data_IF_395091742218
#
_entry.id   IF_395091742218
#
_cell.length_a   1.000
_cell.length_b   1.000
_cell.length_c   1.000
_cell.angle_alpha   90.00
_cell.angle_beta   90.00
_cell.angle_gamma   90.00
#
_symmetry.space_group_name_H-M   'P 1'
#
loop_
_entity.id
_entity.type
_entity.pdbx_description
1 polymer ?
#
# COMPACT_ATOMS: atom_id res chain seq x y z
N UNK A 1 -65.68 5.41 -20.60
CA UNK A 1 -64.84 4.92 -21.93
C UNK A 1 -63.67 4.77 -21.14
N UNK A 2 -63.45 3.19 -20.89
CA UNK A 2 -62.02 2.70 -20.21
C UNK A 2 -61.27 2.54 -21.27
N UNK A 3 -59.74 3.07 -21.72
CA UNK A 3 -58.89 2.38 -22.59
C UNK A 3 -57.64 2.35 -21.69
N UNK A 4 -57.74 0.91 -21.64
CA UNK A 4 -56.37 0.36 -21.17
C UNK A 4 -55.55 -0.17 -22.12
N UNK A 5 -54.25 0.88 -22.08
CA UNK A 5 -52.97 0.69 -23.05
C UNK A 5 -52.18 0.18 -22.39
N UNK A 6 -52.07 -1.33 -23.23
CA UNK A 6 -50.94 -2.20 -22.51
C UNK A 6 -49.61 -1.82 -23.08
N UNK A 7 -48.24 -1.40 -22.49
CA UNK A 7 -47.56 -1.18 -22.96
C UNK A 7 -46.06 -2.01 -22.54
N UNK A 8 -46.36 -3.05 -23.79
CA UNK A 8 -45.24 -4.30 -23.40
C UNK A 8 -44.30 -3.71 -24.96
N UNK A 9 -43.07 -3.71 -24.67
CA UNK A 9 -42.02 -3.62 -25.78
C UNK A 9 -40.54 -3.78 -25.15
N UNK A 10 -39.54 -4.86 -25.17
CA UNK A 10 -38.31 -4.98 -25.56
C UNK A 10 -37.42 -4.11 -24.71
N UNK A 11 -36.71 -5.20 -23.67
CA UNK A 11 -35.38 -5.13 -23.11
C UNK A 11 -34.35 -5.69 -23.95
N UNK A 12 -33.69 -5.02 -25.02
CA UNK A 12 -32.49 -5.61 -25.82
C UNK A 12 -31.18 -4.83 -24.73
N UNK A 13 -31.20 -6.15 -24.20
CA UNK A 13 -29.53 -6.63 -23.84
C UNK A 13 -28.43 -6.28 -24.63
N UNK A 14 -27.80 -4.91 -25.23
CA UNK A 14 -26.97 -5.39 -26.08
C UNK A 14 -25.72 -5.56 -25.04
N UNK A 15 -25.25 -6.73 -24.93
CA UNK A 15 -23.91 -7.32 -24.96
C UNK A 15 -22.66 -6.78 -25.20
N UNK A 16 -22.14 -5.45 -25.06
CA UNK A 16 -21.49 -5.19 -25.64
C UNK A 16 -20.00 -5.27 -24.73
N UNK A 17 -19.50 -6.83 -24.79
CA UNK A 17 -18.06 -7.48 -24.47
C UNK A 17 -17.47 -6.32 -24.69
N UNK A 18 -17.09 -5.13 -24.31
CA UNK A 18 -16.09 -4.54 -24.36
C UNK A 18 -14.33 -5.00 -23.72
N UNK A 19 -13.73 -5.35 -25.18
CA UNK A 19 -12.04 -5.72 -24.56
C UNK A 19 -11.46 -4.81 -23.75
N UNK A 20 -11.70 -5.42 -22.64
CA UNK A 20 -11.47 -4.33 -21.22
C UNK A 20 -9.70 -4.64 -21.75
N UNK A 21 -8.83 -3.64 -21.97
CA UNK A 21 -7.07 -3.64 -22.18
C UNK A 21 -6.71 -4.79 -21.31
N UNK A 22 -6.15 -5.62 -21.69
CA UNK A 22 -5.34 -6.30 -20.65
C UNK A 22 -4.02 -5.32 -20.52
N UNK A 23 -4.47 -4.67 -19.67
CA UNK A 23 -2.73 -4.11 -18.79
C UNK A 23 -1.84 -5.29 -18.27
N UNK A 24 -0.98 -5.09 -19.32
CA UNK A 24 0.10 -6.44 -19.00
C UNK A 24 0.77 -5.97 -17.32
N UNK A 25 0.41 -6.67 -16.24
CA UNK A 25 0.52 -6.61 -15.09
C UNK A 25 2.19 -6.94 -15.32
N UNK A 26 2.89 -6.56 -15.48
CA UNK A 26 4.78 -6.74 -15.14
C UNK A 26 4.88 -6.91 -13.50
N UNK A 27 4.61 -8.09 -12.96
CA UNK A 27 5.20 -8.02 -11.67
C UNK A 27 6.77 -7.84 -11.46
N UNK A 28 7.09 -6.96 -11.16
CA UNK A 28 8.12 -6.74 -10.79
C UNK A 28 8.36 -7.42 -8.63
N UNK A 29 9.69 -7.87 -8.61
CA UNK A 29 9.63 -8.31 -7.63
C UNK A 29 9.69 -7.48 -6.48
N UNK A 30 9.82 -7.55 -5.29
CA UNK A 30 9.72 -6.51 -3.83
C UNK A 30 11.29 -5.59 -3.69
N UNK A 31 11.85 -5.63 -5.11
CA UNK A 31 13.12 -4.49 -4.75
C UNK A 31 13.21 -3.48 -5.85
N UNK A 32 12.16 -3.46 -6.10
CA UNK A 32 12.33 -2.48 -7.61
C UNK A 32 12.03 -1.00 -7.11
N UNK A 33 11.52 -1.21 -5.96
CA UNK A 33 12.02 0.43 -5.17
C UNK A 33 12.76 0.78 -3.64
N UNK A 34 13.32 1.65 -3.27
CA UNK A 34 13.48 1.64 -1.72
C UNK A 34 12.52 2.78 -1.43
N UNK A 35 11.56 2.52 -0.89
CA UNK A 35 10.29 3.27 0.05
C UNK A 35 10.89 3.33 1.24
N UNK A 36 10.79 4.84 1.73
CA UNK A 36 11.11 5.25 3.11
C UNK A 36 9.96 6.17 3.53
N UNK A 37 9.00 6.01 4.81
CA UNK A 37 8.63 7.07 5.41
C UNK A 37 8.97 7.39 6.99
N UNK A 38 9.11 8.78 7.13
CA UNK A 38 9.28 10.03 7.85
C UNK A 38 8.04 10.54 8.98
N UNK A 39 8.15 10.12 9.96
CA UNK A 39 7.38 11.42 10.40
C UNK A 39 7.74 12.11 11.70
N UNK A 40 6.96 13.79 11.79
CA UNK A 40 7.66 14.55 12.84
C UNK A 40 7.03 14.01 14.18
N UNK A 41 5.80 13.47 14.43
CA UNK A 41 5.47 12.50 16.03
C UNK A 41 5.46 11.53 16.01
N UNK A 42 6.00 10.25 15.93
CA UNK A 42 5.13 8.69 16.35
C UNK A 42 4.36 8.67 16.99
N UNK A 43 3.90 9.50 17.85
CA UNK A 43 3.21 8.89 18.84
C UNK A 43 2.38 8.90 18.25
N UNK A 44 0.96 7.31 19.52
CA UNK A 44 0.30 6.24 19.24
C UNK A 44 -0.91 7.74 19.13
N UNK A 45 -1.75 7.44 18.72
CA UNK A 45 -3.23 8.18 17.99
C UNK A 45 -2.57 9.62 17.89
N UNK A 46 -1.44 10.22 17.78
CA UNK A 46 -1.55 11.99 17.52
C UNK A 46 -1.75 11.90 16.03
N UNK A 47 -2.01 13.15 15.58
CA UNK A 47 -1.62 14.34 14.63
C UNK A 47 -0.73 14.40 14.55
N UNK A 48 -0.12 14.33 13.05
CA UNK A 48 1.08 14.77 12.48
C UNK A 48 1.91 14.22 11.17
N UNK A 49 2.69 14.83 10.62
CA UNK A 49 3.66 15.52 9.80
C UNK A 49 4.07 14.19 8.59
N UNK A 50 3.84 13.85 8.10
CA UNK A 50 4.53 12.58 6.98
C UNK A 50 5.35 12.94 5.68
N UNK A 51 6.34 12.58 5.35
CA UNK A 51 7.40 12.57 4.15
C UNK A 51 7.39 11.01 3.76
N UNK A 52 6.95 10.71 2.71
CA UNK A 52 7.19 9.38 1.75
C UNK A 52 8.33 9.92 1.04
N UNK A 53 9.13 8.87 0.41
CA UNK A 53 10.53 9.04 -0.72
C UNK A 53 10.49 7.82 -1.09
N UNK A 54 10.17 7.78 -2.37
CA UNK A 54 9.75 6.05 -2.95
C UNK A 54 10.94 6.52 -4.24
N UNK A 55 12.02 5.72 -4.01
CA UNK A 55 12.94 5.77 -4.98
C UNK A 55 12.73 4.71 -5.93
N UNK A 56 13.02 4.80 -7.08
CA UNK A 56 12.76 4.09 -8.08
C UNK A 56 14.19 3.70 -8.29
N UNK A 57 14.16 2.22 -8.33
CA UNK A 57 15.63 1.29 -8.82
C UNK A 57 15.98 0.28 -9.32
N UNK A 58 14.60 -0.53 -10.12
CA UNK A 58 14.61 -1.10 -11.52
C UNK A 58 14.52 -0.51 -12.29
N UNK A 59 15.27 -1.63 -13.23
CA UNK A 59 14.98 -1.30 -14.84
C UNK A 59 13.84 -1.73 -15.64
N UNK A 60 13.32 -1.25 -16.15
CA UNK A 60 11.92 -1.35 -16.97
C UNK A 60 12.65 -2.19 -18.41
N UNK A 61 13.50 -2.61 -18.39
CA UNK A 61 14.66 -3.39 -19.42
C UNK A 61 15.02 -2.69 -20.61
N UNK A 62 15.21 -0.77 -20.38
CA UNK A 62 15.45 -0.12 -21.41
C UNK A 62 16.75 1.21 -20.34
N UNK A 63 17.45 2.02 -21.01
CA UNK A 63 18.23 3.16 -20.30
C UNK A 63 17.36 4.29 -19.95
N UNK A 64 16.15 4.34 -20.31
CA UNK A 64 15.12 5.28 -19.98
C UNK A 64 13.92 4.62 -19.00
N UNK A 65 13.82 3.41 -18.51
CA UNK A 65 13.31 2.68 -17.59
C UNK A 65 12.65 4.33 -16.52
N UNK A 66 11.28 3.95 -16.59
CA UNK A 66 10.41 4.87 -15.59
C UNK A 66 9.17 5.28 -16.27
N UNK A 67 8.73 6.01 -15.78
CA UNK A 67 7.22 6.19 -16.22
C UNK A 67 7.56 7.73 -16.97
N UNK A 68 7.23 7.75 -18.29
CA UNK A 68 7.51 9.16 -19.14
C UNK A 68 5.94 10.01 -18.81
N UNK A 69 4.76 9.46 -18.16
CA UNK A 69 3.97 10.12 -18.07
C UNK A 69 3.39 9.56 -16.15
N UNK A 70 3.70 10.30 -15.21
CA UNK A 70 2.57 9.67 -14.13
C UNK A 70 1.25 9.84 -14.03
N UNK A 71 0.06 9.51 -14.15
CA UNK A 71 -1.22 9.44 -14.12
C UNK A 71 -1.93 9.69 -12.79
N UNK A 72 -1.60 8.93 -12.22
CA UNK A 72 -2.07 8.70 -10.24
C UNK A 72 -1.13 8.38 -9.87
N UNK A 73 -1.00 8.56 -8.39
CA UNK A 73 -0.58 8.24 -7.08
C UNK A 73 -1.29 8.30 -6.05
N UNK A 74 -1.07 6.56 -5.42
CA UNK A 74 -2.00 6.56 -4.31
C UNK A 74 -1.14 5.74 -3.43
N UNK A 75 -1.29 6.83 -2.19
CA UNK A 75 -0.63 6.09 -0.51
C UNK A 75 -1.82 5.60 0.39
N UNK A 76 -1.58 4.39 0.30
CA UNK A 76 -2.49 3.14 1.33
C UNK A 76 -2.00 2.80 2.35
N UNK A 77 -2.06 3.15 3.60
CA UNK A 77 -1.72 2.89 4.85
C UNK A 77 -2.11 1.85 5.48
N UNK A 78 -1.58 0.83 6.40
CA UNK A 78 -2.36 -0.46 6.81
C UNK A 78 -3.40 0.48 8.03
N UNK A 79 -2.37 1.06 8.61
CA UNK A 79 -3.57 1.98 10.07
C UNK A 79 -3.00 3.56 10.45
N UNK A 80 -4.11 3.87 10.76
CA UNK A 80 -4.01 5.58 10.98
C UNK A 80 -5.06 5.99 10.05
N UNK A 81 -5.14 7.23 9.58
CA UNK A 81 -5.86 7.88 8.68
C UNK A 81 -5.23 9.10 8.27
N UNK A 82 -5.74 9.46 7.06
CA UNK A 82 -5.58 11.14 6.51
C UNK A 82 -6.96 11.43 6.38
N UNK A 83 -8.12 11.46 7.01
CA UNK A 83 -9.37 11.97 6.77
C UNK A 83 -9.18 13.34 7.13
N UNK A 84 -8.15 13.63 8.12
CA UNK A 84 -7.75 15.23 8.46
C UNK A 84 -6.91 15.99 7.18
N UNK A 85 -6.32 15.31 6.79
CA UNK A 85 -5.68 16.20 5.18
C UNK A 85 -7.13 16.48 4.38
N UNK A 86 -7.16 17.77 4.56
CA UNK A 86 -8.26 18.75 4.01
C UNK A 86 -7.45 18.67 2.18
N UNK A 87 -8.83 18.26 1.22
CA UNK A 87 -8.16 18.75 -0.09
C UNK A 87 -8.48 20.58 -0.35
N UNK A 88 -7.15 21.11 -0.51
CA UNK A 88 -7.13 22.99 -0.89
C UNK A 88 -8.18 23.16 -1.55
N UNK A 89 -9.47 23.95 -1.13
CA UNK A 89 -10.37 24.68 -1.78
C UNK A 89 -9.49 25.79 -2.79
N UNK A 90 -9.93 25.57 -4.39
CA UNK A 90 -9.40 26.99 -5.17
C UNK A 90 -9.22 28.09 -4.55
N UNK A 91 -7.74 28.38 -4.39
CA UNK A 91 -7.20 29.81 -4.13
C UNK A 91 -6.90 29.25 -2.70
N UNK A 92 -6.82 28.23 -1.64
CA UNK A 92 -5.49 28.32 -0.52
C UNK A 92 -4.69 27.45 -0.92
N UNK A 93 -3.31 27.86 -1.33
CA UNK A 93 -2.42 27.22 -1.60
C UNK A 93 -1.98 26.61 0.23
N UNK A 94 -2.88 26.66 0.71
CA UNK A 94 -2.17 25.55 1.93
C UNK A 94 -2.23 24.85 1.84
N UNK A 95 -0.81 24.13 1.69
CA UNK A 95 0.46 22.89 1.79
C UNK A 95 -0.28 21.85 2.56
N UNK A 96 -1.37 21.29 3.04
CA UNK A 96 -1.66 19.91 3.65
C UNK A 96 -0.81 18.43 3.18
N UNK A 97 -0.76 18.83 1.85
CA UNK A 97 0.26 18.03 0.64
C UNK A 97 0.74 18.44 -0.19
N UNK A 98 1.93 17.99 -0.99
CA UNK A 98 2.90 17.94 -1.49
C UNK A 98 3.79 16.97 -2.05
N UNK A 99 3.67 16.96 -3.59
CA UNK A 99 4.21 15.80 -4.73
C UNK A 99 5.05 16.18 -5.38
N UNK A 100 6.22 15.71 -5.75
CA UNK A 100 7.10 15.93 -6.15
C UNK A 100 8.14 14.87 -6.58
N UNK A 101 8.72 15.01 -8.53
CA UNK A 101 10.02 14.26 -8.23
C UNK A 101 11.22 14.92 -8.23
N UNK A 102 12.38 14.77 -7.84
CA UNK A 102 13.79 15.03 -7.35
C UNK A 102 14.63 14.27 -8.11
N UNK A 103 15.21 14.75 -9.06
CA UNK A 103 16.27 14.08 -9.97
C UNK A 103 17.58 14.53 -8.73
N UNK A 104 17.84 13.74 -7.96
CA UNK A 104 19.14 13.50 -7.31
C UNK A 104 20.53 13.36 -7.98
N UNK A 105 20.22 13.21 -9.25
CA UNK A 105 21.46 12.83 -10.06
C UNK A 105 21.97 14.43 -10.43
N UNK A 106 23.19 14.27 -9.85
CA UNK A 106 23.69 15.79 -10.15
C UNK A 106 24.66 16.14 -11.57
N UNK A 107 23.36 17.29 -11.51
CA UNK A 107 23.46 17.60 -13.20
C UNK A 107 24.38 18.42 -13.19
N UNK A 108 25.41 17.45 -14.45
CA UNK A 108 27.09 17.83 -14.39
C UNK A 108 27.67 19.03 -14.62
N UNK A 109 26.50 20.10 -14.89
CA UNK A 109 26.60 21.24 -15.43
C UNK A 109 26.49 22.09 -14.12
N UNK A 110 26.14 22.26 -13.42
CA UNK A 110 25.14 22.96 -12.54
C UNK A 110 25.57 22.61 -10.85
N UNK A 111 25.65 21.56 -10.52
CA UNK A 111 25.73 20.97 -9.20
C UNK A 111 23.99 21.34 -8.18
N UNK A 112 23.30 21.45 -8.44
CA UNK A 112 22.03 21.86 -8.11
C UNK A 112 21.27 20.74 -7.99
N UNK A 113 20.36 19.66 -7.02
CA UNK A 113 19.22 18.67 -7.13
C UNK A 113 18.00 19.64 -7.75
N UNK A 114 17.83 19.34 -9.05
CA UNK A 114 16.08 19.90 -9.05
C UNK A 114 15.30 19.24 -8.73
N UNK A 115 14.65 20.43 -8.33
CA UNK A 115 13.24 19.42 -7.91
C UNK A 115 11.77 20.01 -8.38
N UNK A 116 11.43 18.72 -8.96
CA UNK A 116 10.39 19.31 -10.08
C UNK A 116 8.42 18.85 -9.25
N UNK A 117 7.74 19.78 -8.92
CA UNK A 117 6.59 19.51 -9.06
C UNK A 117 5.71 19.05 -9.36
N UNK A 118 4.77 18.12 -9.21
CA UNK A 118 3.65 17.46 -9.49
C UNK A 118 2.60 18.49 -9.77
N UNK A 119 2.07 18.82 -10.31
CA UNK A 119 0.75 20.12 -10.32
C UNK A 119 -0.45 18.87 -10.43
N UNK A 120 -0.62 18.58 -9.21
CA UNK A 120 -1.60 17.44 -9.07
C UNK A 120 -2.88 18.29 -9.18
N UNK A 121 -4.14 17.53 -10.45
CA UNK A 121 -5.32 18.44 -10.39
C UNK A 121 -6.28 17.55 -9.42
N UNK A 122 -6.37 16.77 -9.18
CA UNK A 122 -7.09 16.26 -8.37
C UNK A 122 -6.57 15.73 -7.04
N UNK A 123 -6.93 15.44 -6.24
CA UNK A 123 -6.63 14.97 -4.58
C UNK A 123 -7.75 14.49 -3.83
N UNK A 124 -7.68 13.44 -3.66
CA UNK A 124 -8.87 12.61 -2.65
C UNK A 124 -8.01 12.18 -1.37
N UNK A 125 -8.41 12.37 -0.07
CA UNK A 125 -8.35 12.34 0.68
C UNK A 125 -9.18 10.99 1.81
N UNK A 126 -9.42 10.09 1.85
CA UNK A 126 -10.05 9.15 2.59
C UNK A 126 -9.86 7.70 3.11
N UNK A 127 -9.90 8.20 5.03
CA UNK A 127 -9.91 6.91 5.40
C UNK A 127 -8.44 6.97 5.63
N UNK A 128 -7.72 5.73 5.09
CA UNK A 128 -6.66 5.02 5.18
C UNK A 128 -5.62 5.59 3.55
N UNK A 129 -6.35 6.08 2.56
CA UNK A 129 -6.15 6.40 1.09
C UNK A 129 -6.14 8.07 1.02
N UNK A 130 -4.84 8.23 0.17
CA UNK A 130 -4.60 9.67 -0.08
C UNK A 130 -4.16 9.00 -1.47
N UNK A 131 -5.24 9.76 -2.59
CA UNK A 131 -5.29 9.83 -4.35
C UNK A 131 -4.60 11.10 -5.39
N UNK A 132 -4.07 10.71 -5.54
CA UNK A 132 -3.56 12.05 -6.35
C UNK A 132 -3.82 11.79 -7.89
N UNK A 133 -4.32 12.68 -8.83
CA UNK A 133 -4.47 12.47 -9.62
C UNK A 133 -3.66 13.39 -10.44
N UNK A 134 -2.16 13.37 -11.68
CA UNK A 134 -1.49 13.89 -12.08
C UNK A 134 -2.05 14.38 -13.62
N UNK A 135 -1.71 15.50 -14.00
CA UNK A 135 -1.97 16.30 -15.16
C UNK A 135 -1.10 15.72 -16.06
N UNK A 136 -1.42 15.80 -17.54
CA UNK A 136 -0.48 15.14 -18.41
C UNK A 136 0.84 15.84 -19.21
N UNK A 137 0.69 16.99 -18.46
CA UNK A 137 1.98 18.04 -18.57
C UNK A 137 2.91 17.93 -17.47
N UNK A 138 3.29 16.77 -17.02
CA UNK A 138 4.06 16.85 -15.36
C UNK A 138 5.33 16.31 -15.77
N UNK A 139 6.33 16.35 -14.98
CA UNK A 139 7.66 15.57 -15.08
C UNK A 139 7.62 14.64 -15.04
N UNK A 140 8.38 13.85 -15.76
CA UNK A 140 8.66 12.43 -15.56
C UNK A 140 9.22 11.65 -14.50
N UNK A 141 9.20 10.36 -14.27
CA UNK A 141 10.02 9.75 -13.06
C UNK A 141 10.23 8.30 -13.78
N UNK A 142 12.16 8.87 -13.23
CA UNK A 142 12.80 7.69 -13.82
C UNK A 142 13.96 6.93 -12.97
N UNK A 143 14.90 6.36 -13.11
CA UNK A 143 15.10 5.19 -11.94
C UNK A 143 16.62 5.85 -11.80
N UNK A 144 16.40 6.12 -10.46
CA UNK A 144 18.00 6.92 -9.69
C UNK A 144 16.86 8.24 -9.25
N UNK A 145 15.47 8.64 -9.45
CA UNK A 145 14.77 9.49 -9.13
C UNK A 145 14.30 9.36 -7.92
N UNK A 146 13.50 10.25 -7.27
CA UNK A 146 13.13 10.21 -5.68
C UNK A 146 11.52 10.80 -5.90
N UNK A 147 10.38 9.90 -5.64
CA UNK A 147 8.83 10.51 -5.81
C UNK A 147 9.03 10.63 -4.38
N UNK A 148 8.53 12.28 -4.15
CA UNK A 148 8.34 12.64 -2.58
C UNK A 148 6.89 12.69 -2.38
N UNK A 149 6.33 12.44 -1.48
CA UNK A 149 5.23 12.97 -0.67
C UNK A 149 5.16 13.91 0.29
N UNK A 150 4.72 15.32 0.74
CA UNK A 150 4.58 15.56 2.41
C UNK A 150 3.68 15.56 2.46
N UNK A 151 2.84 15.26 3.36
CA UNK A 151 1.65 15.16 4.17
C UNK A 151 1.88 16.29 5.60
N UNK A 152 1.45 17.58 5.42
CA UNK A 152 1.86 18.73 6.21
C UNK A 152 0.77 18.66 7.39
N UNK A 153 0.95 19.51 7.98
CA UNK A 153 -0.04 20.17 9.25
C UNK A 153 -0.75 19.55 9.95
N UNK A 154 0.03 18.70 10.03
CA UNK A 154 -0.60 17.24 11.44
C UNK A 154 -1.90 16.56 10.91
N UNK A 155 -1.47 16.91 9.36
CA UNK A 155 -2.83 15.82 8.68
C UNK A 155 -3.27 14.59 8.83
N UNK A 156 -2.36 13.77 9.07
CA UNK A 156 -2.43 12.53 9.50
C UNK A 156 -2.42 11.88 10.64
N UNK A 157 -3.19 11.05 11.24
CA UNK A 157 -3.37 10.11 12.37
C UNK A 157 -3.05 9.07 12.62
N UNK A 158 -1.87 9.26 13.54
CA UNK A 158 -1.03 7.59 13.86
C UNK A 158 -2.63 6.76 14.31
N UNK A 159 -1.84 5.49 13.95
CA UNK A 159 -2.67 4.16 14.74
C UNK A 159 -2.54 4.78 16.13
N UNK A 160 -3.75 4.43 16.87
CA UNK A 160 -3.77 4.15 18.40
C UNK A 160 -2.97 3.12 19.49
N UNK A 161 -2.64 2.01 18.68
CA UNK A 161 -1.73 1.35 19.48
C UNK A 161 0.00 1.35 18.85
N UNK A 162 0.85 1.33 19.81
CA UNK A 162 2.50 1.14 19.46
C UNK A 162 2.73 -0.02 17.95
N UNK A 163 3.38 0.18 17.41
CA UNK A 163 3.75 -1.08 16.81
C UNK A 163 4.83 -0.30 15.06
N UNK A 164 5.40 -1.42 14.83
CA UNK A 164 5.62 -1.19 13.17
C UNK A 164 4.45 -1.05 12.43
N UNK A 165 5.10 -0.45 11.36
CA UNK A 165 4.38 0.37 10.22
C UNK A 165 4.81 0.01 8.95
N UNK A 166 4.05 0.41 8.02
CA UNK A 166 4.05 0.31 6.81
C UNK A 166 2.89 1.00 5.74
N UNK A 167 3.18 1.59 4.63
CA UNK A 167 2.20 2.17 3.68
C UNK A 167 2.46 1.63 2.67
N UNK A 168 1.89 1.39 1.58
CA UNK A 168 1.38 1.04 0.39
C UNK A 168 1.87 2.36 -0.41
N UNK A 169 2.23 2.11 -1.44
CA UNK A 169 2.74 2.98 -2.86
C UNK A 169 2.11 2.42 -4.26
N UNK A 170 1.12 3.33 -5.17
CA UNK A 170 0.90 2.47 -6.22
C UNK A 170 1.10 4.13 -6.89
N UNK A 171 1.77 3.61 -7.94
CA UNK A 171 2.09 4.69 -9.33
C UNK A 171 1.53 4.26 -10.53
N UNK A 172 0.86 4.84 -11.41
CA UNK A 172 0.34 4.44 -12.24
C UNK A 172 0.65 4.92 -13.64
N UNK A 173 0.92 5.20 -14.82
CA UNK A 173 1.31 6.07 -15.63
C UNK A 173 1.60 5.34 -17.25
N UNK A 174 2.79 5.98 -17.84
CA UNK A 174 2.53 5.07 -18.92
C UNK A 174 4.45 5.31 -19.18
N UNK A 175 5.10 4.22 -19.62
CA UNK A 175 6.07 3.85 -19.67
C UNK A 175 7.08 4.71 -21.07
N UNK A 176 8.20 5.33 -20.83
CA UNK A 176 8.95 5.63 -22.14
C UNK A 176 8.98 4.51 -23.40
N UNK A 177 8.43 5.02 -24.33
CA UNK A 177 8.53 4.60 -25.43
C UNK A 177 8.38 4.70 -27.01
N UNK A 178 8.68 4.56 -28.51
CA UNK A 178 8.70 5.07 -29.36
C UNK A 178 7.09 4.98 -29.79
N UNK A 179 6.22 5.17 -29.39
CA UNK A 179 4.73 5.93 -29.29
C UNK A 179 4.15 6.26 -28.44
N UNK A 180 2.90 5.69 -28.86
CA UNK A 180 1.67 6.12 -27.48
C UNK A 180 1.88 5.14 -26.22
N UNK A 181 2.51 5.17 -24.92
CA UNK A 181 3.58 4.32 -24.41
C UNK A 181 2.58 3.38 -23.69
N UNK A 182 3.20 2.25 -23.42
CA UNK A 182 2.32 1.17 -22.76
C UNK A 182 1.97 2.06 -21.23
N UNK A 183 0.48 1.14 -21.05
CA UNK A 183 0.44 1.75 -19.36
C UNK A 183 0.73 1.23 -18.60
N UNK A 184 1.72 1.06 -17.18
CA UNK A 184 2.24 0.66 -16.82
C UNK A 184 2.13 0.52 -15.05
N UNK A 185 1.87 0.08 -14.11
CA UNK A 185 1.81 0.04 -12.61
C UNK A 185 3.22 -0.02 -11.78
N UNK A 186 3.45 0.31 -10.85
CA UNK A 186 4.27 -0.08 -10.08
C UNK A 186 3.74 0.04 -8.91
N UNK A 187 4.20 -1.06 -7.99
CA UNK A 187 3.48 -0.99 -6.51
C UNK A 187 4.09 -1.64 -5.72
N UNK A 188 4.84 -0.65 -4.45
CA UNK A 188 5.66 -1.15 -3.23
C UNK A 188 5.54 -0.81 -2.05
N UNK A 189 6.26 -1.36 -0.79
CA UNK A 189 5.24 -1.16 0.54
C UNK A 189 6.84 -0.58 0.98
N UNK A 190 6.38 0.45 2.35
CA UNK A 190 7.46 0.82 2.73
C UNK A 190 8.27 0.23 3.65
N UNK A 191 9.26 0.50 4.10
CA UNK A 191 10.26 0.07 5.03
C UNK A 191 9.34 0.57 6.38
N UNK A 192 9.53 -0.78 7.54
CA UNK A 192 8.60 -0.53 8.37
C UNK A 192 9.54 0.82 9.44
N UNK A 193 8.63 1.63 9.80
CA UNK A 193 8.36 2.88 10.49
C UNK A 193 7.85 2.62 12.03
N UNK A 194 8.57 3.10 13.13
CA UNK A 194 7.36 2.82 14.39
C UNK A 194 6.50 3.48 14.78
N UNK A 195 5.65 3.42 15.50
CA UNK A 195 4.65 4.27 16.42
C UNK A 195 4.64 4.06 17.86
N UNK A 196 5.02 4.75 18.24
CA UNK A 196 5.34 4.95 19.80
C UNK A 196 5.75 6.18 20.70
N UNK A 197 5.78 6.02 22.16
CA UNK A 197 5.90 6.92 22.80
C UNK A 197 7.59 7.07 22.93
N UNK A 198 8.02 8.59 22.74
CA UNK A 198 9.34 8.89 22.42
C UNK A 198 10.20 8.26 21.93
N UNK A 199 9.62 7.82 20.74
CA UNK A 199 10.64 7.26 19.98
C UNK A 199 11.09 8.06 18.93
N UNK A 200 12.05 8.88 19.04
CA UNK A 200 12.90 9.55 18.74
C UNK A 200 13.95 9.48 17.61
N UNK A 201 13.95 7.81 17.66
CA UNK A 201 14.75 7.73 16.31
C UNK A 201 14.54 5.80 16.80
N UNK A 202 15.22 5.16 15.63
CA UNK A 202 15.02 3.75 15.35
C UNK A 202 15.79 3.20 16.60
N UNK A 203 16.78 3.58 17.26
CA UNK A 203 17.67 2.27 18.15
C UNK A 203 16.84 3.14 19.65
N UNK A 204 15.43 3.78 20.18
CA UNK A 204 14.87 4.52 21.34
C UNK A 204 13.49 3.39 20.57
N UNK A 205 12.91 3.59 19.32
CA UNK A 205 12.18 2.75 18.75
C UNK A 205 12.23 0.90 19.37
N UNK A 206 13.47 0.49 19.06
CA UNK A 206 13.69 -0.42 18.96
C UNK A 206 13.85 -1.27 20.31
N UNK A 207 14.51 -0.68 21.68
CA UNK A 207 14.14 -0.55 22.83
C UNK A 207 13.01 -1.42 23.58
N UNK A 208 12.02 0.00 22.74
CA UNK A 208 10.28 -0.35 23.30
C UNK A 208 9.68 -1.26 22.41
N UNK A 209 9.73 -1.52 20.80
CA UNK A 209 9.46 -2.21 20.06
C UNK A 209 9.79 -3.58 20.04
N UNK A 210 11.15 -3.55 19.84
CA UNK A 210 11.97 -4.72 19.64
C UNK A 210 12.42 -4.73 18.25
N UNK A 211 12.87 -5.39 17.65
CA UNK A 211 13.28 -5.32 16.21
C UNK A 211 11.62 -5.05 15.29
N UNK A 212 12.24 -4.53 14.44
CA UNK A 212 11.07 -4.65 13.15
C UNK A 212 10.93 -6.17 12.03
N UNK A 213 9.48 -6.39 12.01
CA UNK A 213 9.19 -7.85 11.47
C UNK A 213 10.18 -8.82 10.58
N UNK A 214 10.19 -7.11 9.20
CA UNK A 214 11.32 -7.59 8.30
C UNK A 214 12.57 -8.40 8.53
N UNK A 215 13.12 -8.24 9.86
CA UNK A 215 14.74 -8.03 10.34
C UNK A 215 14.59 -9.18 10.72
N UNK A 216 14.34 -10.60 10.24
CA UNK A 216 14.64 -11.79 10.58
C UNK A 216 15.91 -11.86 11.86
N UNK A 217 15.01 -11.80 13.10
CA UNK A 217 15.73 -11.90 14.47
C UNK A 217 17.64 -12.84 14.04
N UNK A 218 18.63 -12.32 14.49
CA UNK A 218 19.90 -12.82 13.79
C UNK A 218 19.72 -14.52 14.50
N UNK A 219 19.91 -15.42 13.31
CA UNK A 219 19.85 -16.58 13.73
C UNK A 219 20.93 -17.36 14.35
N UNK A 220 20.48 -17.12 15.88
CA UNK A 220 21.52 -16.97 17.62
C UNK A 220 22.72 -18.03 16.49
N UNK A 221 23.84 -17.12 16.72
CA UNK A 221 25.13 -17.56 16.52
C UNK A 221 25.32 -18.71 17.62
N UNK A 222 25.21 -20.21 17.23
CA UNK A 222 25.66 -21.29 17.70
C UNK A 222 26.84 -20.98 18.93
N UNK A 223 26.22 -20.68 20.28
CA UNK A 223 27.56 -20.63 21.07
C UNK A 223 28.47 -21.71 21.19
N UNK A 224 29.50 -21.37 20.79
CA UNK A 224 31.10 -22.60 20.75
C UNK A 224 30.58 -23.29 21.97
N UNK A 225 30.20 -24.67 21.50
CA UNK A 225 30.16 -25.63 23.05
C UNK A 225 31.46 -25.93 23.09
N UNK A 226 32.00 -25.84 24.47
CA UNK A 226 33.09 -26.22 24.97
C UNK A 226 33.54 -27.42 24.43
N UNK A 227 33.93 -27.84 23.56
CA UNK A 227 34.97 -29.13 22.91
C UNK A 227 35.39 -29.72 24.25
N UNK A 228 34.81 -30.81 25.04
CA UNK A 228 35.53 -31.24 25.89
C UNK A 228 37.28 -31.74 25.58
N UNK A 229 37.82 -31.12 26.94
CA UNK A 229 39.64 -31.60 26.67
C UNK A 229 39.30 -33.56 26.72
N UNK A 230 40.34 -33.94 25.78
CA UNK A 230 39.93 -35.74 25.67
C UNK A 230 40.99 -35.81 26.81
N UNK A 231 40.25 -36.49 27.92
CA UNK A 231 40.31 -36.86 29.04
C UNK A 231 41.57 -38.31 28.81
N UNK A 232 42.61 -38.43 29.14
CA UNK A 232 43.88 -39.64 28.33
C UNK A 232 43.24 -40.42 28.57
N UNK A 233 42.95 -41.05 27.54
CA UNK A 233 42.12 -42.84 27.52
C UNK A 233 43.10 -43.92 28.28
N UNK A 234 42.69 -44.19 29.43
CA UNK A 234 43.84 -45.29 30.45
C UNK A 234 43.68 -46.53 29.14
N UNK A 235 45.18 -46.91 29.04
CA UNK A 235 45.36 -48.20 28.42
C UNK A 235 44.71 -49.65 28.94
N UNK A 236 44.20 -50.22 27.65
CA UNK A 236 43.35 -51.50 28.16
C UNK A 236 44.11 -51.97 28.70
N UNK A 237 43.70 -52.51 30.18
CA UNK A 237 44.31 -54.17 30.58
C UNK A 237 43.40 -55.33 29.70
N UNK A 238 44.61 -56.30 29.25
CA UNK A 238 44.02 -57.46 28.46
C UNK A 238 43.00 -58.24 29.08
N UNK A 239 42.27 -58.01 28.29
CA UNK A 239 40.61 -59.25 28.52
C UNK A 239 40.64 -60.47 28.77
N UNK A 240 40.09 -61.17 29.30
CA UNK A 240 40.35 -63.05 29.38
C UNK A 240 39.85 -63.48 28.35
N UNK A 241 39.56 -64.52 27.55
CA UNK A 241 38.73 -65.07 27.03
C UNK A 241 37.36 -65.60 27.23
N UNK A 242 36.43 -65.18 26.75
CA UNK A 242 35.41 -65.27 27.34
C UNK A 242 34.71 -66.80 27.39
N UNK A 243 34.24 -67.14 27.86
CA UNK A 243 33.65 -68.89 27.90
C UNK A 243 32.69 -68.48 26.84
N UNK A 244 32.04 -70.15 26.36
CA UNK A 244 31.48 -70.21 25.85
C UNK A 244 29.44 -70.24 26.06
N UNK A 245 28.87 -69.36 25.59
CA UNK A 245 27.75 -68.79 26.12
C UNK A 245 26.53 -69.97 25.63
N UNK A 246 25.35 -70.05 25.77
CA UNK A 246 24.88 -71.14 25.81
C UNK A 246 23.76 -70.76 24.63
N UNK A 247 23.18 -71.27 23.53
CA UNK A 247 22.54 -70.53 22.67
C UNK A 247 21.04 -70.22 23.31
N UNK A 248 21.14 -68.88 23.33
CA UNK A 248 19.60 -68.02 23.94
C UNK A 248 18.57 -67.58 22.89
N UNK A 249 17.55 -68.20 23.25
CA UNK A 249 16.22 -68.56 21.94
C UNK A 249 15.93 -67.20 21.11
N UNK A 250 15.35 -67.50 19.99
CA UNK A 250 15.11 -66.75 18.94
C UNK A 250 13.61 -65.44 19.58
N UNK A 251 14.33 -64.60 19.93
CA UNK A 251 12.88 -63.72 19.83
C UNK A 251 11.42 -63.67 18.79
N UNK A 252 10.60 -63.68 19.64
CA UNK A 252 9.44 -63.79 18.58
C UNK A 252 9.36 -62.23 17.65
N UNK A 253 8.51 -62.42 16.55
CA UNK A 253 7.73 -60.99 16.00
C UNK A 253 7.10 -60.33 16.77
N UNK A 254 7.32 -58.92 16.66
CA UNK A 254 6.32 -57.86 17.65
C UNK A 254 5.17 -57.51 16.50
N UNK A 255 3.91 -57.20 16.53
CA UNK A 255 2.69 -57.41 15.52
C UNK A 255 2.99 -55.83 15.58
N UNK A 256 3.24 -55.46 13.74
CA UNK A 256 3.12 -53.98 13.49
C UNK A 256 2.26 -53.26 13.44
N UNK A 257 2.66 -52.30 13.91
CA UNK A 257 1.53 -50.92 14.19
C UNK A 257 0.63 -50.17 13.08
N UNK A 258 -0.89 -50.72 13.16
CA UNK A 258 -1.82 -50.29 11.71
C UNK A 258 -1.37 -48.69 11.38
N UNK A 259 -1.06 -48.74 10.06
CA UNK A 259 -0.75 -47.69 9.38
C UNK A 259 -2.07 -46.39 9.24
N UNK A 260 -2.16 -45.54 9.79
CA UNK A 260 -3.35 -44.83 9.84
C UNK A 260 -3.79 -44.28 8.66
N UNK A 261 -5.01 -44.57 7.97
CA UNK A 261 -5.96 -44.46 6.80
C UNK A 261 -5.61 -42.94 7.01
N UNK A 262 -5.54 -42.42 5.73
CA UNK A 262 -6.06 -40.60 5.74
C UNK A 262 -7.29 -39.84 5.87
N UNK A 263 -7.74 -39.60 6.38
CA UNK A 263 -9.50 -39.16 6.96
C UNK A 263 -9.37 -37.76 5.25
N UNK A 264 -10.69 -38.29 4.80
CA UNK A 264 -11.29 -37.34 3.86
C UNK A 264 -11.94 -35.98 4.18
N UNK A 265 -11.11 -35.29 3.37
CA UNK A 265 -12.16 -33.52 3.00
C UNK A 265 -13.06 -33.51 3.91
N UNK A 266 -13.02 -32.22 4.21
CA UNK A 266 -14.11 -31.88 4.44
C UNK A 266 -14.66 -30.71 3.44
N UNK A 267 -16.11 -30.61 3.18
CA UNK A 267 -16.47 -30.43 1.54
C UNK A 267 -16.76 -28.68 2.08
N UNK A 268 -16.57 -27.77 1.16
CA UNK A 268 -17.19 -26.90 0.93
C UNK A 268 -18.01 -26.12 1.81
N UNK A 269 -18.05 -24.64 2.53
CA UNK A 269 -19.22 -23.98 2.97
C UNK A 269 -19.95 -23.55 2.11
N UNK A 270 -20.77 -24.06 1.43
CA UNK A 270 -21.83 -23.39 1.37
C UNK A 270 -22.61 -22.20 1.53
N UNK A 271 -22.57 -21.49 0.35
CA UNK A 271 -23.67 -19.62 0.53
C UNK A 271 -23.78 -19.62 1.89
N UNK A 272 -23.78 -18.04 2.36
CA UNK A 272 -24.61 -17.04 3.40
C UNK A 272 -24.89 -16.30 1.80
N UNK A 273 -26.14 -15.86 1.87
CA UNK A 273 -26.56 -15.05 1.25
C UNK A 273 -26.78 -14.18 2.30
N UNK A 274 -25.73 -13.42 2.08
CA UNK A 274 -26.42 -11.56 2.77
C UNK A 274 -27.22 -10.73 2.08
N UNK A 275 -28.55 -10.75 2.57
CA UNK A 275 -29.71 -10.59 1.85
C UNK A 275 -29.26 -8.50 2.09
N UNK A 276 -28.85 -8.23 0.69
CA UNK A 276 -29.03 -6.39 0.09
C UNK A 276 -30.39 -6.32 0.42
N UNK A 277 -30.14 -5.39 1.67
CA UNK A 277 -31.03 -4.44 2.38
C UNK A 277 -31.26 -3.58 1.50
N UNK A 278 -32.18 -3.23 0.37
CA UNK A 278 -32.61 -1.62 -0.20
C UNK A 278 -32.46 -0.93 0.67
N UNK A 279 -31.77 -0.24 -0.17
CA UNK A 279 -31.64 1.46 0.57
C UNK A 279 -32.83 1.72 0.76
N UNK A 280 -33.75 2.08 1.70
CA UNK A 280 -34.46 2.75 1.89
C UNK A 280 -34.31 3.97 1.32
N UNK A 281 -34.91 4.61 0.41
CA UNK A 281 -34.48 5.85 -0.21
C UNK A 281 -34.87 6.69 1.57
N UNK A 282 -34.45 7.44 2.20
CA UNK A 282 -34.53 8.68 3.22
C UNK A 282 -34.25 9.80 1.77
N UNK A 283 -35.63 10.02 1.90
CA UNK A 283 -36.12 11.48 1.23
C UNK A 283 -35.62 12.03 2.48
N UNK A 284 -34.10 12.91 2.22
CA UNK A 284 -33.76 13.97 3.03
C UNK A 284 -33.16 14.90 1.99
N UNK A 285 -34.55 15.98 2.21
CA UNK A 285 -34.83 16.75 1.74
C UNK A 285 -35.35 16.96 0.45
N UNK A 286 -36.71 17.18 0.21
CA UNK A 286 -37.39 17.24 -1.14
C UNK A 286 -36.89 19.01 -1.60
N UNK A 287 -36.26 19.27 -2.23
CA UNK A 287 -35.68 20.58 -2.67
C UNK A 287 -35.08 19.43 -4.05
N UNK A 288 -36.92 19.86 -5.29
CA UNK A 288 -36.97 19.21 -6.11
C UNK A 288 -35.48 20.18 -6.90
N UNK A 289 -34.40 19.21 -7.88
CA UNK A 289 -33.20 20.41 -8.27
C UNK A 289 -33.83 21.50 -8.96
N UNK A 290 -34.96 21.44 -9.72
CA UNK A 290 -35.43 22.66 -10.66
C UNK A 290 -35.37 23.44 -10.05
N UNK A 291 -35.82 23.77 -8.76
CA UNK A 291 -36.19 24.83 -7.60
C UNK A 291 -34.90 25.41 -7.32
N UNK A 292 -33.97 24.80 -7.11
CA UNK A 292 -32.89 25.50 -6.44
C UNK A 292 -31.90 26.17 -8.11
N UNK A 293 -31.94 25.18 -8.50
CA UNK A 293 -31.41 26.20 -10.27
C UNK A 293 -32.62 27.58 -10.67
N UNK A 294 -33.51 27.38 -10.20
CA UNK A 294 -34.45 28.16 -10.23
C UNK A 294 -34.29 29.62 -9.47
N UNK A 295 -34.14 29.18 -7.96
CA UNK A 295 -33.50 30.37 -7.39
C UNK A 295 -32.34 31.00 -7.73
N UNK A 296 -31.16 30.27 -7.77
CA UNK A 296 -30.04 30.78 -8.21
C UNK A 296 -29.77 31.34 -9.28
N UNK A 297 -30.99 31.05 -10.21
CA UNK A 297 -30.99 31.81 -11.35
C UNK A 297 -31.34 33.26 -11.02
N UNK A 298 -32.34 33.64 -10.13
CA UNK A 298 -33.07 34.55 -9.69
C UNK A 298 -32.47 35.42 -9.32
N UNK A 299 -31.32 34.49 -8.42
CA UNK A 299 -30.53 35.81 -7.71
C UNK A 299 -30.07 36.62 -8.39
N UNK A 300 -29.28 35.81 -9.35
CA UNK A 300 -28.28 36.14 -10.02
C UNK A 300 -28.48 37.55 -10.86
N UNK A 301 -29.60 37.34 -11.43
CA UNK A 301 -30.61 38.31 -12.11
C UNK A 301 -30.88 39.35 -11.32
N UNK A 302 -31.24 39.03 -10.25
CA UNK A 302 -31.72 40.57 -8.89
C UNK A 302 -29.98 40.82 -8.79
N UNK A 303 -29.00 40.24 -8.70
CA UNK A 303 -27.56 41.21 -8.29
C UNK A 303 -27.21 41.78 -9.46
N UNK A 304 -27.38 41.33 -10.72
CA UNK A 304 -27.19 42.04 -11.80
C UNK A 304 -28.17 43.41 -12.14
N UNK A 305 -29.27 43.51 -11.99
CA UNK A 305 -30.14 44.36 -11.48
C UNK A 305 -29.65 45.69 -11.08
N UNK A 306 -29.44 45.25 -9.85
CA UNK A 306 -29.59 46.20 -8.47
C UNK A 306 -27.93 46.64 -9.08
N UNK A 307 -27.11 46.35 -9.67
CA UNK A 307 -25.62 46.73 -9.63
C UNK A 307 -26.39 47.95 -11.00
N UNK A 308 -26.60 47.95 -11.71
CA UNK A 308 -26.77 48.93 -12.51
C UNK A 308 -27.71 49.94 -12.35
N UNK A 309 -28.47 49.72 -11.23
CA UNK A 309 -29.32 51.03 -10.63
C UNK A 309 -28.40 51.96 -9.84
N UNK A 310 -27.46 51.88 -9.37
CA UNK A 310 -26.42 52.88 -9.02
C UNK A 310 -25.39 52.82 -9.75
N UNK A 311 -25.09 53.16 -11.04
CA UNK A 311 -24.70 54.13 -11.77
C UNK A 311 -25.82 55.01 -12.77
#
# INVERSE_FOLDING_TARGET
MKRTTTLAVLAVVVLTAGALPTAVLASHEPESTDYTVETNNPSPGASASYSHYVNLTDNFGDARSGFETVDSVTFTMDAGSVDNCSSPTAGDVANNSHLSVTDDREDSAGGGTGQEEFDSYERSFSGRTADFSISDDEPDYRVGETLRLDLNNDCVKNPSSKGWYQVDVTVEGTSFGDGDGDSIQLSSTSHYYPICDGCDNDSAAREELGPPPSEESPTPTATATDTPTPTATATPTATPPPDPADPTATPSPEPGDPTATPSPEPADPTATATATAEPADQEVFGVNPMVVVAVVAAVSIGLAAFGASRL
#
